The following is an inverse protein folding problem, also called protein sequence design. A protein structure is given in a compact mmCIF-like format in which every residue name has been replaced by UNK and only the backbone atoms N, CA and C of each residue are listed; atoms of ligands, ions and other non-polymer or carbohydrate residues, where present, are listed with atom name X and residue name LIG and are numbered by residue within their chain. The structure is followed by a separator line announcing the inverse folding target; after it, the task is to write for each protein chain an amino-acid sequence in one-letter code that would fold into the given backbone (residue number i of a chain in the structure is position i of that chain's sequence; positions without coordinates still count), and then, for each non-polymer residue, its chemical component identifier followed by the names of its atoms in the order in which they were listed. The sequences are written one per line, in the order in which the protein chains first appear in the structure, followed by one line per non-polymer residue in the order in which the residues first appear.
data_IF_069702009601
#
_entry.id   IF_069702009601
#
_cell.length_a   1.000
_cell.length_b   1.000
_cell.length_c   1.000
_cell.angle_alpha   90.00
_cell.angle_beta   90.00
_cell.angle_gamma   90.00
#
_symmetry.space_group_name_H-M   'P 1'
#
loop_
_entity.id
_entity.type
_entity.pdbx_description
1 polymer ?
#
# COMPACT_ATOMS: atom_id res chain seq x y z
N UNK A 1 17.04 23.43 -10.95
CA UNK A 1 17.22 21.96 -9.91
C UNK A 1 17.03 22.40 -8.65
N UNK A 2 15.42 22.15 -8.18
CA UNK A 2 14.67 22.47 -7.16
C UNK A 2 15.25 21.44 -6.07
N UNK A 3 16.10 21.85 -4.82
CA UNK A 3 16.95 21.33 -4.11
C UNK A 3 15.67 20.60 -2.82
N UNK A 4 15.09 19.46 -2.96
CA UNK A 4 14.67 18.84 -2.51
C UNK A 4 15.19 18.72 -1.51
N UNK A 5 15.00 18.97 0.20
CA UNK A 5 15.53 18.46 1.18
C UNK A 5 14.13 18.18 2.16
N UNK A 6 14.63 16.63 2.22
CA UNK A 6 13.96 15.35 3.35
C UNK A 6 13.82 15.99 4.57
N UNK A 7 12.55 16.28 5.57
CA UNK A 7 12.93 16.68 6.91
C UNK A 7 13.35 15.92 7.81
N UNK A 8 14.50 16.50 8.40
CA UNK A 8 15.26 16.31 9.16
C UNK A 8 14.72 15.29 10.22
N UNK A 9 13.93 15.04 10.45
CA UNK A 9 13.14 13.76 11.57
C UNK A 9 13.38 12.62 10.69
N UNK A 10 13.30 12.61 9.10
CA UNK A 10 13.20 11.26 8.74
C UNK A 10 15.25 10.69 8.43
N UNK A 11 15.94 11.43 8.60
CA UNK A 11 17.59 11.16 9.29
C UNK A 11 17.86 10.83 7.55
N UNK A 12 17.66 11.50 6.65
CA UNK A 12 17.94 11.01 5.51
C UNK A 12 19.52 11.14 5.14
N UNK A 13 19.92 10.23 4.29
CA UNK A 13 21.35 10.34 3.89
C UNK A 13 21.30 10.45 2.18
N UNK A 14 22.11 11.82 1.94
CA UNK A 14 22.32 12.00 0.72
C UNK A 14 23.52 11.40 -0.16
N UNK A 15 23.41 10.75 -1.15
CA UNK A 15 24.51 9.78 -1.69
C UNK A 15 25.86 10.89 -2.73
N UNK A 16 27.10 10.27 -2.25
CA UNK A 16 28.19 11.18 -2.75
C UNK A 16 28.20 10.83 -4.10
N UNK A 17 29.42 11.10 -4.88
CA UNK A 17 29.76 11.39 -6.33
C UNK A 17 30.11 9.77 -6.30
N UNK A 18 29.47 9.04 -7.24
CA UNK A 18 29.55 7.70 -7.78
C UNK A 18 28.72 6.62 -7.12
N UNK A 19 28.33 7.25 -6.13
CA UNK A 19 27.47 5.89 -4.89
C UNK A 19 26.25 5.74 -5.91
N UNK A 20 25.98 4.29 -5.96
CA UNK A 20 24.89 4.04 -6.65
C UNK A 20 23.50 3.44 -5.90
N UNK A 21 22.50 3.18 -6.21
CA UNK A 21 21.27 2.96 -5.40
C UNK A 21 21.36 1.53 -4.36
N UNK A 22 22.35 0.93 -4.91
CA UNK A 22 22.91 -0.51 -4.20
C UNK A 22 23.85 -0.18 -2.94
N UNK A 23 24.46 0.98 -2.89
CA UNK A 23 25.41 1.20 -1.78
C UNK A 23 24.50 1.82 -0.59
N UNK A 24 22.96 1.58 -0.48
CA UNK A 24 22.36 1.83 0.98
C UNK A 24 23.17 1.56 1.99
N UNK A 25 23.00 2.04 3.12
CA UNK A 25 24.16 1.89 4.62
C UNK A 25 23.00 1.01 5.30
N UNK A 26 23.92 0.04 6.20
CA UNK A 26 22.85 -1.22 7.12
C UNK A 26 21.35 -0.21 7.83
N UNK A 27 19.76 -0.74 7.33
CA UNK A 27 19.13 0.01 7.95
C UNK A 27 18.68 0.82 7.54
N UNK A 28 19.04 1.73 6.14
CA UNK A 28 18.48 2.21 4.75
C UNK A 28 17.74 1.93 4.04
N UNK A 29 16.92 2.28 2.60
CA UNK A 29 16.68 2.23 1.96
C UNK A 29 16.96 3.23 0.42
N UNK A 30 17.78 2.94 -0.72
CA UNK A 30 17.62 3.82 -1.72
C UNK A 30 16.52 4.37 -2.40
N UNK A 31 16.14 5.79 -2.19
CA UNK A 31 14.94 6.19 -3.07
C UNK A 31 15.34 7.10 -4.13
N UNK A 32 15.19 6.93 -5.17
CA UNK A 32 15.14 8.52 -6.13
C UNK A 32 14.41 9.37 -5.73
N UNK A 33 14.58 10.79 -6.07
CA UNK A 33 13.73 12.09 -5.66
C UNK A 33 12.70 12.19 -6.27
N UNK A 34 13.54 11.93 -7.82
CA UNK A 34 12.20 12.21 -8.66
C UNK A 34 11.03 10.60 -9.11
N UNK A 35 11.49 9.48 -7.61
CA UNK A 35 10.12 9.15 -7.20
C UNK A 35 9.17 9.94 -6.16
N UNK A 36 9.60 10.61 -5.82
CA UNK A 36 8.99 11.81 -5.04
C UNK A 36 8.09 12.73 -5.51
N UNK A 37 8.64 12.87 -7.03
CA UNK A 37 8.35 14.16 -7.58
C UNK A 37 7.46 13.90 -8.35
N UNK A 38 7.80 12.59 -9.39
CA UNK A 38 7.03 11.98 -10.62
C UNK A 38 6.62 11.14 -10.61
N UNK A 39 5.95 10.40 -9.79
CA UNK A 39 5.47 9.22 -9.54
C UNK A 39 4.04 9.42 -8.93
N UNK A 40 4.17 11.01 -7.98
CA UNK A 40 3.10 11.54 -6.82
C UNK A 40 2.73 9.84 -6.20
N UNK A 41 3.81 9.16 -5.73
CA UNK A 41 3.67 8.24 -5.25
C UNK A 41 3.43 7.79 -3.50
N UNK A 42 2.33 8.63 -2.93
CA UNK A 42 1.75 8.71 -1.95
C UNK A 42 1.73 7.51 -1.44
N UNK A 43 2.39 6.32 -1.00
CA UNK A 43 2.74 5.07 -0.47
C UNK A 43 1.16 5.07 0.90
N UNK A 44 0.27 4.72 0.20
CA UNK A 44 -0.88 4.69 1.56
C UNK A 44 -0.56 3.56 2.70
N UNK A 45 0.33 4.22 3.22
CA UNK A 45 0.98 3.49 4.56
C UNK A 45 0.17 4.14 5.93
N UNK A 46 -1.05 3.71 5.42
CA UNK A 46 -2.16 4.03 6.56
C UNK A 46 -1.61 3.06 7.47
N UNK A 47 -2.25 3.51 9.19
CA UNK A 47 -2.02 2.07 10.29
C UNK A 47 -2.54 1.04 9.72
N UNK A 48 -3.86 1.03 8.96
CA UNK A 48 -4.90 -0.13 8.55
C UNK A 48 -3.84 -1.19 7.09
N UNK A 49 -3.05 -0.46 6.59
CA UNK A 49 -2.22 -1.10 5.72
C UNK A 49 -0.87 -1.26 6.02
N UNK A 50 -0.32 -0.70 7.19
CA UNK A 50 0.78 -1.30 8.12
C UNK A 50 0.26 -2.82 8.49
N UNK A 51 -1.14 -2.21 9.86
CA UNK A 51 -1.72 -3.50 10.39
C UNK A 51 -1.83 -5.11 9.67
N UNK A 52 -2.10 -4.65 8.51
CA UNK A 52 -2.53 -5.98 6.94
C UNK A 52 -0.80 -6.34 6.33
N UNK A 53 -0.21 -5.65 6.01
CA UNK A 53 1.08 -5.79 5.34
C UNK A 53 1.69 -6.96 7.11
N UNK A 54 1.44 -6.14 7.92
CA UNK A 54 2.34 -6.97 9.21
C UNK A 54 1.48 -8.60 9.56
N UNK A 55 0.21 -8.54 9.56
CA UNK A 55 -1.03 -9.76 9.46
C UNK A 55 -0.43 -10.87 8.23
N UNK A 56 -0.30 -10.07 7.59
CA UNK A 56 0.28 -10.80 6.31
C UNK A 56 1.41 -11.89 6.07
N UNK A 57 2.68 -11.04 6.75
CA UNK A 57 3.97 -11.31 6.67
C UNK A 57 4.51 -10.79 5.69
N UNK A 58 3.99 -10.06 4.69
CA UNK A 58 3.90 -9.30 3.38
C UNK A 58 4.97 -7.98 3.12
N UNK A 59 6.19 -7.47 2.41
CA UNK A 59 6.40 -6.39 2.47
C UNK A 59 5.79 -5.64 1.01
N UNK A 60 5.14 -4.64 0.90
CA UNK A 60 4.54 -3.67 0.77
C UNK A 60 4.82 -3.61 -0.99
N UNK A 61 5.69 -3.96 -1.06
CA UNK A 61 6.44 -4.26 -3.01
C UNK A 61 5.83 -5.69 -3.15
N UNK A 62 5.73 -6.68 -2.67
CA UNK A 62 5.40 -7.77 -3.39
C UNK A 62 3.67 -7.57 -3.02
N UNK A 63 3.12 -6.99 -2.47
CA UNK A 63 1.70 -6.70 -3.71
C UNK A 63 1.91 -5.98 -4.60
N UNK A 64 0.53 -6.77 -5.08
CA UNK A 64 0.47 -6.46 -6.40
C UNK A 64 -0.35 -4.73 -6.68
N UNK A 65 -0.79 -4.35 -7.36
CA UNK A 65 -1.34 -2.41 -7.55
C UNK A 65 -2.81 -2.94 -7.30
N UNK A 66 -3.51 -4.20 -8.33
CA UNK A 66 -4.63 -4.28 -7.20
C UNK A 66 -5.10 -5.08 -6.31
N UNK A 67 -4.31 -5.53 -5.36
CA UNK A 67 -4.37 -5.62 -4.01
C UNK A 67 -4.40 -4.79 -3.01
N UNK A 68 -3.41 -3.72 -3.74
CA UNK A 68 -3.42 -2.03 -2.90
C UNK A 68 -4.75 -1.52 -3.02
N UNK A 69 -4.98 -1.46 -4.40
CA UNK A 69 -6.91 -0.80 -4.74
C UNK A 69 -7.30 -1.66 -3.54
N UNK A 70 -7.63 -2.94 -3.29
CA UNK A 70 -9.13 -3.82 -2.83
C UNK A 70 -8.70 -2.92 -1.04
N UNK A 71 -7.23 -3.53 -0.12
CA UNK A 71 -7.14 -2.63 0.68
C UNK A 71 -7.69 -1.39 0.89
N UNK A 72 -7.18 -0.29 0.02
CA UNK A 72 -7.59 0.94 0.10
C UNK A 72 -8.89 1.24 -0.26
N UNK A 73 -9.64 0.56 -0.97
CA UNK A 73 -11.27 0.62 -1.00
C UNK A 73 -12.18 -0.04 0.20
N UNK A 74 -11.18 -0.76 0.70
CA UNK A 74 -11.84 -1.47 2.10
C UNK A 74 -12.19 -0.32 3.15
N UNK A 75 -10.75 -0.21 3.27
CA UNK A 75 -10.56 1.12 4.53
C UNK A 75 -11.39 2.81 3.90
N UNK A 76 -11.73 2.53 2.91
CA UNK A 76 -12.22 3.70 2.41
C UNK A 76 -13.99 3.83 3.18
N UNK A 77 -14.45 2.43 2.50
CA UNK A 77 -15.59 2.24 2.53
C UNK A 77 -16.25 2.32 4.18
N UNK A 78 -15.47 1.90 4.92
CA UNK A 78 -15.44 1.68 6.25
C UNK A 78 -15.01 3.07 6.86
N UNK A 79 -14.65 3.82 6.85
CA UNK A 79 -14.10 5.52 7.49
C UNK A 79 -15.53 6.03 6.79
N UNK A 80 -16.17 5.61 5.69
CA UNK A 80 -17.20 6.60 4.99
C UNK A 80 -18.22 6.18 6.19
N UNK A 81 -18.21 4.72 6.55
CA UNK A 81 -19.33 4.55 7.46
C UNK A 81 -18.96 4.78 8.72
N UNK A 82 -18.11 5.81 9.13
CA UNK A 82 -17.79 5.81 10.10
C UNK A 82 -17.27 4.75 11.55
N UNK A 83 -16.81 3.54 10.18
CA UNK A 83 -16.44 2.36 11.10
C UNK A 83 -14.99 2.10 11.18
N UNK A 84 -14.34 1.75 12.22
CA UNK A 84 -12.85 1.47 12.08
C UNK A 84 -12.23 0.59 11.20
N UNK A 85 -11.49 0.38 10.28
CA UNK A 85 -10.97 -0.61 9.69
C UNK A 85 -9.92 -1.60 10.27
N UNK A 86 -10.52 -2.58 10.15
CA UNK A 86 -9.78 -4.04 11.36
C UNK A 86 -9.00 -4.52 10.25
N UNK A 87 -8.10 -5.05 10.21
CA UNK A 87 -7.44 -6.71 9.27
C UNK A 87 -8.72 -7.95 9.50
N UNK A 88 -8.89 -7.76 10.83
CA UNK A 88 -10.38 -8.59 11.56
C UNK A 88 -11.36 -8.73 10.30
N UNK A 89 -11.95 -7.53 9.88
CA UNK A 89 -12.80 -7.25 9.43
C UNK A 89 -12.66 -7.71 8.10
N UNK A 90 -11.25 -7.13 7.26
CA UNK A 90 -10.63 -7.41 5.95
C UNK A 90 -10.86 -8.94 5.98
N UNK A 91 -10.39 -9.46 6.30
CA UNK A 91 -10.07 -11.23 6.30
C UNK A 91 -11.44 -12.00 6.21
N UNK A 92 -12.70 -10.68 6.58
CA UNK A 92 -13.85 -11.33 6.42
C UNK A 92 -14.49 -11.75 5.06
N UNK A 93 -14.00 -10.36 4.33
CA UNK A 93 -14.34 -10.28 3.24
C UNK A 93 -13.59 -10.72 1.71
N UNK A 94 -12.11 -10.77 2.19
CA UNK A 94 -10.89 -11.25 1.32
C UNK A 94 -10.02 -12.21 2.27
N UNK A 95 -9.34 -13.06 0.84
CA UNK A 95 -8.54 -13.89 1.14
C UNK A 95 -7.51 -13.81 0.18
N UNK A 96 -6.43 -13.56 0.77
CA UNK A 96 -4.73 -13.34 0.13
C UNK A 96 -4.37 -14.40 -0.99
N UNK A 97 -4.38 -13.93 -1.97
CA UNK A 97 -4.12 -14.60 -3.13
C UNK A 97 -2.71 -14.21 -3.88
N UNK A 98 -1.52 -15.44 -4.53
CA UNK A 98 -0.62 -15.10 -4.96
C UNK A 98 -0.62 -14.95 -6.78
N UNK A 99 -0.66 -14.61 -7.56
CA UNK A 99 -0.34 -14.45 -8.64
C UNK A 99 0.76 -13.93 -9.38
N UNK A 100 1.28 -14.34 -10.32
CA UNK A 100 2.91 -14.39 -10.65
C UNK A 100 3.70 -13.82 -10.10
N UNK A 101 3.69 -14.04 -8.89
CA UNK A 101 5.15 -13.53 -8.09
C UNK A 101 4.51 -12.56 -7.24
N UNK A 102 3.46 -12.04 -7.25
CA UNK A 102 2.96 -10.93 -6.07
C UNK A 102 1.70 -11.40 -5.77
N UNK A 103 1.33 -10.76 -3.96
CA UNK A 103 0.09 -10.80 -3.37
C UNK A 103 -0.95 -10.13 -3.78
N UNK A 104 -1.69 -10.79 -3.59
CA UNK A 104 -3.20 -9.75 -3.77
C UNK A 104 -4.80 -10.54 -3.11
N UNK A 105 -5.64 -10.31 -2.87
CA UNK A 105 -6.65 -10.33 -2.12
C UNK A 105 -7.96 -10.69 -3.11
N UNK A 106 -8.52 -11.95 -2.94
CA UNK A 106 -9.83 -11.97 -3.58
C UNK A 106 -10.72 -12.14 -2.89
N UNK A 107 -12.03 -11.54 -3.32
CA UNK A 107 -13.63 -11.60 -2.27
C UNK A 107 -13.54 -13.15 -2.35
N UNK A 108 -13.63 -13.66 -0.68
CA UNK A 108 -14.26 -15.01 -0.45
C UNK A 108 -15.53 -15.10 -0.98
N UNK A 109 -15.59 -16.47 -1.05
CA UNK A 109 -16.87 -17.00 -1.75
C UNK A 109 -17.70 -17.12 -0.38
N UNK A 110 -19.20 -16.33 -1.33
CA UNK A 110 -20.05 -16.13 0.11
C UNK A 110 -19.96 -14.97 0.75
N UNK A 111 -18.96 -14.30 0.85
CA UNK A 111 -18.75 -12.92 1.11
C UNK A 111 -20.07 -12.56 0.42
N UNK A 112 -20.31 -10.96 1.22
CA UNK A 112 -21.01 -9.60 1.07
C UNK A 112 -20.20 -8.69 0.18
N UNK A 113 -20.44 -8.88 -0.84
CA UNK A 113 -19.50 -7.74 -1.96
C UNK A 113 -19.46 -6.80 -1.20
N UNK A 114 -18.57 -5.99 -1.10
CA UNK A 114 -18.34 -5.03 -0.19
C UNK A 114 -18.22 -3.41 -1.51
N UNK A 115 -19.38 -2.80 -1.54
CA UNK A 115 -19.67 -2.35 -2.89
C UNK A 115 -20.37 -2.91 -3.95
N UNK A 116 -21.71 -3.70 -3.96
CA UNK A 116 -22.20 -3.69 -5.16
C UNK A 116 -22.88 -2.25 -5.44
N UNK A 117 -22.56 -1.97 -6.83
CA UNK A 117 -23.61 -0.60 -7.17
C UNK A 117 -24.82 -1.24 -6.91
N UNK A 118 -25.76 0.03 -6.77
CA UNK A 118 -26.82 -0.70 -6.36
C UNK A 118 -27.58 -1.11 -7.47
N UNK A 119 -28.25 -2.18 -7.48
CA UNK A 119 -28.98 -2.88 -8.92
C UNK A 119 -30.06 -1.59 -9.75
N UNK A 120 -28.85 -1.12 -10.91
CA UNK A 120 -29.47 -0.54 -11.82
C UNK A 120 -29.04 0.40 -12.53
N UNK A 121 -27.86 0.52 -11.93
CA UNK A 121 -26.82 1.46 -12.59
C UNK A 121 -25.75 1.27 -13.39
N UNK A 122 -26.20 -0.25 -14.06
CA UNK A 122 -25.07 -0.59 -15.20
C UNK A 122 -26.18 -0.20 -16.68
N UNK A 123 -25.38 0.66 -17.07
CA UNK A 123 -25.84 1.05 -18.76
C UNK A 123 -25.10 -0.05 -19.49
#
# INVERSE_FOLDING_TARGET
MTSIQMPAAYGARYPQEGDTASDAPVGYVSMFANWFEICNLRLPLTVFMVELLEYYKIHISQLSPLGMVRARNFEYTFNAQSLEPLVEDFRRFYQMTEQLGFFSFRVREGAPKPMSPPKGIAK
#
